data_IF_981774331249
#
_entry.id   IF_981774331249
#
_cell.length_a   1.000
_cell.length_b   1.000
_cell.length_c   1.000
_cell.angle_alpha   90.00
_cell.angle_beta   90.00
_cell.angle_gamma   90.00
#
_symmetry.space_group_name_H-M   'P 1'
#
loop_
_entity.id
_entity.type
_entity.pdbx_description
1 polymer ?
#
# COMPACT_ATOMS: atom_id res chain seq x y z
N UNK A 1 28.77 16.01 -4.12
CA UNK A 1 29.35 14.88 -4.98
C UNK A 1 27.99 15.14 -6.02
N UNK A 2 28.20 15.40 -7.64
CA UNK A 2 27.50 15.26 -8.32
C UNK A 2 26.83 14.26 -8.75
N UNK A 3 25.29 13.98 -8.55
CA UNK A 3 24.61 12.33 -8.83
C UNK A 3 24.84 12.58 -10.23
N UNK A 4 25.89 11.67 -10.55
CA UNK A 4 25.72 10.94 -12.23
C UNK A 4 24.92 10.11 -12.50
N UNK A 5 23.85 9.89 -11.72
CA UNK A 5 22.50 9.41 -12.17
C UNK A 5 22.05 9.44 -13.22
N UNK A 6 21.69 8.50 -13.90
CA UNK A 6 20.23 8.92 -14.79
C UNK A 6 19.09 9.63 -14.77
N UNK A 7 18.48 10.05 -14.73
CA UNK A 7 17.10 10.67 -14.24
C UNK A 7 15.82 10.16 -15.52
N UNK A 8 15.35 9.14 -14.85
CA UNK A 8 13.94 8.33 -16.03
C UNK A 8 13.01 9.30 -15.11
N UNK A 9 12.37 9.88 -16.36
CA UNK A 9 10.32 9.88 -15.78
C UNK A 9 10.01 9.21 -16.60
N UNK A 10 9.20 8.48 -15.81
CA UNK A 10 8.34 7.39 -15.76
C UNK A 10 6.54 7.99 -15.84
N UNK A 11 5.54 7.38 -16.02
CA UNK A 11 4.41 7.99 -15.97
C UNK A 11 3.28 6.81 -16.29
N UNK A 12 1.72 6.93 -16.36
CA UNK A 12 0.76 6.38 -16.61
C UNK A 12 0.51 7.36 -17.48
N UNK A 13 -0.26 7.02 -18.93
CA UNK A 13 -0.72 7.72 -19.55
C UNK A 13 -2.46 7.18 -19.97
N UNK A 14 -3.16 8.00 -20.87
CA UNK A 14 -4.71 7.78 -20.93
C UNK A 14 -5.01 8.50 -22.30
N UNK A 15 -5.87 8.92 -22.39
CA UNK A 15 -6.22 9.39 -23.67
C UNK A 15 -5.79 10.88 -23.75
N UNK A 16 -5.25 11.73 -22.63
CA UNK A 16 -4.62 13.04 -22.44
C UNK A 16 -3.02 12.78 -22.44
N UNK A 17 -2.05 12.61 -23.48
CA UNK A 17 -0.82 12.50 -23.44
C UNK A 17 -0.11 13.75 -23.26
N UNK A 18 -0.50 15.31 -23.54
CA UNK A 18 -0.19 16.49 -23.06
C UNK A 18 0.71 15.96 -21.51
N UNK A 19 0.21 15.42 -20.68
CA UNK A 19 0.45 15.48 -19.56
C UNK A 19 2.08 15.30 -19.04
N UNK A 20 2.38 14.45 -20.39
CA UNK A 20 3.85 14.29 -20.64
C UNK A 20 4.63 15.05 -21.20
N UNK A 21 4.43 16.52 -21.76
CA UNK A 21 4.75 17.45 -22.49
C UNK A 21 4.77 18.49 -21.23
N UNK A 22 3.98 18.78 -20.35
CA UNK A 22 3.88 19.65 -19.36
C UNK A 22 4.53 19.15 -18.27
N UNK A 23 4.87 17.90 -17.84
CA UNK A 23 5.65 17.30 -17.04
C UNK A 23 7.31 17.53 -17.30
N UNK A 24 7.45 17.33 -18.49
CA UNK A 24 8.96 17.53 -18.94
C UNK A 24 9.56 18.82 -19.21
N UNK A 25 8.42 20.05 -19.68
CA UNK A 25 8.56 21.42 -19.37
C UNK A 25 8.70 22.10 -18.22
N UNK A 26 7.98 21.99 -17.18
CA UNK A 26 8.31 21.78 -15.67
C UNK A 26 10.19 21.46 -15.33
N UNK A 27 10.18 19.94 -15.31
CA UNK A 27 11.36 19.34 -15.24
C UNK A 27 12.40 19.97 -15.76
N UNK A 28 12.46 20.24 -17.13
CA UNK A 28 13.45 20.57 -18.26
C UNK A 28 14.21 22.22 -18.29
N UNK A 29 12.70 23.10 -18.66
CA UNK A 29 12.73 24.45 -18.73
C UNK A 29 12.84 25.08 -17.53
N UNK A 30 11.83 25.09 -16.56
CA UNK A 30 11.67 25.33 -15.17
C UNK A 30 12.75 25.13 -13.97
N UNK A 31 12.83 24.24 -13.81
CA UNK A 31 13.96 23.35 -13.28
C UNK A 31 15.16 23.07 -13.80
N UNK A 32 15.40 23.08 -14.80
CA UNK A 32 16.92 22.57 -14.99
C UNK A 32 17.41 21.27 -14.87
N UNK A 33 16.44 20.53 -14.52
CA UNK A 33 16.23 19.18 -14.28
C UNK A 33 16.38 18.08 -15.25
N UNK A 34 17.74 17.45 -15.84
CA UNK A 34 17.69 16.78 -17.09
C UNK A 34 17.41 15.19 -17.11
N UNK A 35 16.43 14.96 -17.85
CA UNK A 35 15.75 13.80 -17.55
C UNK A 35 16.00 12.94 -19.17
N UNK A 36 16.97 11.72 -18.61
CA UNK A 36 17.58 10.74 -19.77
C UNK A 36 17.00 10.08 -20.58
N UNK A 37 15.55 9.28 -19.69
CA UNK A 37 15.14 8.18 -20.16
C UNK A 37 13.19 8.57 -19.57
N UNK A 38 12.42 8.21 -20.37
CA UNK A 38 11.16 8.44 -20.85
C UNK A 38 10.23 7.41 -21.13
N UNK A 39 9.33 7.16 -19.99
CA UNK A 39 8.59 5.67 -19.61
C UNK A 39 7.82 6.29 -19.98
N UNK A 40 6.47 5.14 -20.27
CA UNK A 40 4.80 5.53 -20.94
C UNK A 40 4.34 4.14 -20.66
N UNK A 41 3.80 4.19 -19.36
CA UNK A 41 3.41 2.98 -19.49
C UNK A 41 1.34 2.54 -19.71
N UNK A 42 0.79 2.14 -20.42
CA UNK A 42 -0.68 2.75 -20.75
C UNK A 42 -1.49 1.37 -21.68
N UNK A 43 -2.61 1.47 -22.06
CA UNK A 43 -3.14 0.28 -22.92
C UNK A 43 -2.99 0.53 -24.72
N UNK A 44 -3.35 0.17 -25.39
CA UNK A 44 -3.54 0.05 -26.53
C UNK A 44 -4.15 1.31 -27.34
N UNK A 45 -5.67 1.75 -26.74
CA UNK A 45 -6.01 3.19 -26.55
C UNK A 45 -5.23 4.36 -26.91
N UNK A 46 -4.41 4.43 -25.20
CA UNK A 46 -3.47 5.13 -25.24
C UNK A 46 -1.74 5.13 -25.76
N UNK A 47 -1.50 4.23 -26.34
CA UNK A 47 -0.58 4.07 -27.08
C UNK A 47 -0.59 4.74 -28.52
N UNK A 48 -1.79 4.56 -28.72
CA UNK A 48 -2.31 5.53 -30.41
C UNK A 48 -2.03 6.58 -29.54
N UNK A 49 -2.27 7.43 -28.79
CA UNK A 49 -2.66 8.81 -28.44
C UNK A 49 -1.10 9.09 -28.38
N UNK A 50 -0.31 8.11 -27.60
CA UNK A 50 1.61 8.62 -27.37
C UNK A 50 1.86 8.53 -28.69
N UNK A 51 1.64 7.60 -29.49
CA UNK A 51 2.12 7.86 -30.93
C UNK A 51 2.13 9.12 -31.95
N UNK A 52 0.65 9.17 -31.81
CA UNK A 52 0.31 10.89 -32.54
C UNK A 52 1.17 12.02 -31.58
N UNK A 53 1.27 12.08 -30.30
CA UNK A 53 2.27 12.93 -29.83
C UNK A 53 3.68 13.17 -30.10
N UNK A 54 4.01 11.49 -30.03
CA UNK A 54 5.65 11.47 -30.58
C UNK A 54 6.05 11.64 -32.00
N UNK A 55 4.74 11.66 -32.74
CA UNK A 55 5.48 11.29 -34.22
C UNK A 55 6.80 12.35 -34.60
N UNK A 56 7.46 11.90 -35.51
CA UNK A 56 8.22 12.74 -36.21
C UNK A 56 7.88 14.02 -36.40
N UNK A 57 8.51 14.99 -36.44
CA UNK A 57 8.44 16.57 -37.37
C UNK A 57 7.45 16.19 -38.41
N UNK A 58 6.66 17.28 -38.95
CA UNK A 58 6.47 18.44 -38.12
C UNK A 58 4.90 17.75 -37.14
N UNK A 59 4.74 16.61 -37.08
CA UNK A 59 3.42 15.58 -36.97
C UNK A 59 3.36 15.84 -35.22
N UNK A 60 4.32 15.54 -34.60
CA UNK A 60 4.16 15.01 -33.41
C UNK A 60 4.36 16.50 -32.22
N UNK A 61 3.82 16.46 -31.04
CA UNK A 61 4.20 17.56 -29.77
C UNK A 61 5.58 17.30 -29.82
N UNK A 62 5.68 16.74 -29.16
CA UNK A 62 7.24 15.87 -28.59
C UNK A 62 8.25 16.59 -29.20
N UNK A 63 8.41 16.54 -30.45
CA UNK A 63 9.05 17.12 -31.47
C UNK A 63 9.25 18.23 -31.76
N UNK A 64 8.01 19.10 -31.82
CA UNK A 64 7.98 20.41 -31.42
C UNK A 64 8.54 21.16 -30.39
N UNK A 65 8.00 20.52 -29.03
CA UNK A 65 8.78 20.61 -28.08
C UNK A 65 10.05 20.57 -28.24
N UNK A 66 10.60 19.68 -28.65
CA UNK A 66 11.87 19.85 -28.41
C UNK A 66 12.65 20.91 -29.39
N UNK A 67 12.49 21.08 -30.74
CA UNK A 67 12.79 22.29 -31.21
C UNK A 67 12.57 23.57 -30.59
N UNK A 68 11.26 23.42 -30.04
CA UNK A 68 11.26 25.21 -29.28
C UNK A 68 12.14 25.58 -28.40
N UNK A 69 12.48 24.82 -27.21
CA UNK A 69 13.98 24.39 -26.64
C UNK A 69 14.75 24.21 -26.63
N UNK A 70 15.36 23.46 -28.27
CA UNK A 70 16.29 23.58 -28.19
C UNK A 70 17.05 22.20 -27.85
N UNK A 71 16.36 21.39 -27.59
CA UNK A 71 16.30 19.97 -27.51
C UNK A 71 16.79 18.92 -27.95
N UNK A 72 17.38 18.10 -27.65
CA UNK A 72 17.74 16.52 -28.98
C UNK A 72 17.05 15.63 -28.35
N UNK A 73 16.14 15.11 -29.05
CA UNK A 73 14.67 13.96 -28.81
C UNK A 73 15.58 12.86 -28.20
N UNK A 74 16.67 12.73 -29.06
CA UNK A 74 17.62 11.61 -28.82
C UNK A 74 18.33 11.14 -27.66
N UNK A 75 18.19 12.47 -26.96
CA UNK A 75 18.96 12.78 -25.44
C UNK A 75 18.18 11.56 -24.84
N UNK A 76 16.80 11.65 -24.82
CA UNK A 76 15.71 11.64 -23.82
C UNK A 76 14.74 10.13 -24.96
N UNK A 77 15.18 9.20 -24.85
CA UNK A 77 14.49 8.02 -25.51
C UNK A 77 13.14 7.52 -24.78
N UNK A 78 11.77 7.68 -25.91
CA UNK A 78 10.77 7.15 -25.10
C UNK A 78 10.76 5.63 -25.63
N UNK A 79 9.93 5.13 -24.28
CA UNK A 79 9.53 3.42 -24.50
C UNK A 79 8.17 3.78 -23.95
N UNK A 80 7.61 2.93 -24.37
CA UNK A 80 5.88 2.78 -24.22
C UNK A 80 5.74 1.12 -23.96
N UNK A 81 4.74 1.36 -23.03
CA UNK A 81 4.94 -0.07 -22.68
C UNK A 81 3.13 -0.76 -22.36
N UNK A 82 2.49 -1.41 -23.15
CA UNK A 82 1.96 -1.45 -23.10
C UNK A 82 1.11 -2.61 -22.24
N UNK A 83 0.84 -2.41 -21.64
CA UNK A 83 -0.69 -3.29 -20.20
C UNK A 83 -0.73 -4.67 -21.23
N UNK A 84 -0.45 -5.65 -20.83
CA UNK A 84 -1.29 -6.94 -21.82
C UNK A 84 -1.25 -7.88 -20.12
N UNK A 85 -2.32 -8.79 -20.55
CA UNK A 85 -2.70 -9.67 -19.51
C UNK A 85 -1.82 -10.66 -19.31
N UNK A 86 -2.22 -11.60 -18.04
CA UNK A 86 -1.23 -12.70 -17.37
C UNK A 86 -1.11 -14.13 -19.18
N UNK A 87 -1.50 -13.28 -19.96
CA UNK A 87 -0.99 -14.64 -21.60
C UNK A 87 -0.23 -13.47 -22.11
N UNK A 88 0.28 -12.09 -22.21
CA UNK A 88 0.83 -11.33 -23.22
C UNK A 88 -0.19 -10.89 -24.26
N UNK A 89 -1.12 -10.96 -23.65
CA UNK A 89 -2.12 -9.84 -24.28
C UNK A 89 -2.57 -8.17 -24.19
N UNK A 90 -1.98 -7.73 -25.44
CA UNK A 90 -2.07 -6.34 -25.01
C UNK A 90 -3.37 -6.18 -24.50
N UNK A 91 -3.40 -5.04 -23.61
CA UNK A 91 -4.99 -4.63 -23.01
C UNK A 91 -5.76 -3.73 -24.31
N UNK A 92 -6.87 -3.49 -24.96
CA UNK A 92 -7.17 -2.54 -25.38
C UNK A 92 -8.05 -1.12 -24.90
N UNK A 93 -8.11 -1.81 -23.48
CA UNK A 93 -8.33 -0.37 -22.27
C UNK A 93 -8.72 -1.32 -20.90
N UNK A 94 -9.09 -0.35 -19.88
CA UNK A 94 -9.14 -1.27 -18.33
C UNK A 94 -10.76 -1.25 -18.37
N UNK A 95 -11.57 -2.48 -18.45
CA UNK A 95 -13.10 -1.99 -18.55
C UNK A 95 -13.79 -3.09 -17.37
N UNK A 96 -13.10 -3.78 -17.14
CA UNK A 96 -13.80 -4.95 -15.96
C UNK A 96 -12.32 -5.31 -14.85
N UNK A 97 -12.90 -5.85 -14.16
CA UNK A 97 -11.92 -6.41 -13.19
C UNK A 97 -10.61 -7.38 -13.24
N UNK A 98 -10.92 -8.02 -13.94
CA UNK A 98 -9.28 -8.94 -14.62
C UNK A 98 -8.59 -7.73 -15.29
N UNK A 99 -8.90 -7.29 -16.42
CA UNK A 99 -8.22 -5.81 -16.56
C UNK A 99 -7.35 -4.98 -15.99
N UNK A 100 -8.37 -4.98 -14.79
CA UNK A 100 -7.72 -3.91 -13.70
C UNK A 100 -6.44 -4.88 -12.89
N UNK A 101 -6.72 -6.02 -12.58
CA UNK A 101 -5.60 -7.23 -11.81
C UNK A 101 -4.40 -6.79 -13.03
N UNK A 102 -4.64 -6.78 -14.14
CA UNK A 102 -3.60 -7.31 -15.13
C UNK A 102 -2.32 -6.11 -14.93
N UNK A 103 -3.53 -4.61 -14.92
CA UNK A 103 -3.28 -3.29 -14.94
C UNK A 103 -2.22 -3.57 -13.65
N UNK A 104 -2.36 -3.88 -12.69
CA UNK A 104 -2.37 -3.84 -11.31
C UNK A 104 -0.77 -4.38 -11.45
N UNK A 105 -0.43 -5.92 -11.84
CA UNK A 105 0.41 -6.21 -11.99
C UNK A 105 1.59 -5.62 -12.92
N UNK A 106 1.31 -5.41 -14.34
CA UNK A 106 2.00 -4.74 -15.15
C UNK A 106 2.72 -3.82 -14.42
N UNK A 107 2.05 -2.89 -13.68
CA UNK A 107 2.62 -1.75 -13.60
C UNK A 107 3.26 -1.78 -12.38
N UNK A 108 3.07 -2.71 -11.05
CA UNK A 108 3.93 -2.91 -9.71
C UNK A 108 5.10 -3.60 -10.81
N UNK A 109 5.01 -4.53 -11.53
CA UNK A 109 6.46 -5.18 -12.48
C UNK A 109 7.34 -4.39 -12.88
N UNK A 110 6.55 -3.17 -13.71
CA UNK A 110 7.53 -2.54 -14.48
C UNK A 110 8.56 -1.19 -13.67
N UNK A 111 7.47 -1.18 -12.47
CA UNK A 111 8.07 -0.11 -11.21
C UNK A 111 9.28 -0.42 -10.76
N UNK A 112 8.87 -1.98 -9.97
CA UNK A 112 9.87 -2.92 -9.61
C UNK A 112 11.09 -2.87 -10.09
N UNK A 113 10.93 -3.41 -11.87
CA UNK A 113 11.80 -3.07 -12.87
C UNK A 113 13.09 -2.33 -13.04
N UNK A 114 12.54 -0.84 -12.90
CA UNK A 114 12.88 0.25 -13.33
C UNK A 114 13.67 0.74 -11.72
N UNK A 115 13.13 0.54 -10.33
CA UNK A 115 13.71 0.69 -9.33
C UNK A 115 14.77 -0.18 -8.92
N UNK A 116 14.72 -1.46 -9.45
CA UNK A 116 15.91 -2.36 -9.66
C UNK A 116 17.18 -1.50 -10.28
N UNK A 117 17.09 -0.55 -11.19
CA UNK A 117 18.22 0.05 -11.47
C UNK A 117 19.42 0.94 -10.42
N UNK A 118 20.18 0.72 -10.20
CA UNK A 118 20.73 1.35 -9.11
C UNK A 118 21.49 2.95 -10.00
N UNK A 119 21.98 2.75 -11.12
CA UNK A 119 22.38 3.62 -11.79
C UNK A 119 21.43 5.08 -12.16
N UNK A 120 20.01 4.71 -11.74
CA UNK A 120 19.23 5.81 -12.27
C UNK A 120 18.16 6.20 -10.76
N UNK A 121 17.50 7.36 -11.30
CA UNK A 121 16.66 8.25 -10.52
C UNK A 121 15.73 8.06 -11.08
N UNK A 122 14.30 7.57 -9.90
CA UNK A 122 12.88 7.62 -10.80
C UNK A 122 12.59 8.99 -10.64
N UNK A 123 11.69 9.49 -11.37
CA UNK A 123 10.76 10.59 -11.44
C UNK A 123 9.49 9.89 -11.79
N UNK A 124 9.16 9.59 -10.89
CA UNK A 124 7.44 9.24 -11.39
C UNK A 124 6.21 9.83 -11.05
N UNK A 125 4.99 10.09 -12.35
CA UNK A 125 4.17 10.50 -12.16
C UNK A 125 2.93 9.71 -12.62
N UNK A 126 1.90 10.19 -11.28
CA UNK A 126 0.50 9.77 -11.87
C UNK A 126 -0.68 10.28 -12.56
N UNK A 127 -0.05 11.14 -12.92
CA UNK A 127 -1.04 11.78 -13.86
C UNK A 127 -1.17 11.47 -15.65
N UNK A 128 -2.19 10.50 -15.44
CA UNK A 128 -2.73 10.16 -16.63
C UNK A 128 -3.67 8.10 -16.75
N UNK A 129 -4.20 8.07 -17.50
CA UNK A 129 -4.70 7.04 -17.59
C UNK A 129 -6.34 6.75 -16.76
N UNK A 130 -6.72 5.28 -16.53
CA UNK A 130 -7.71 5.11 -15.89
C UNK A 130 -7.05 5.49 -14.32
N UNK A 131 -8.34 6.11 -13.75
CA UNK A 131 -7.70 6.48 -12.19
C UNK A 131 -7.55 5.20 -11.67
N UNK A 132 -7.55 4.48 -11.13
CA UNK A 132 -6.60 2.84 -10.60
C UNK A 132 -5.44 2.61 -11.29
N UNK A 133 -4.49 3.16 -12.53
CA UNK A 133 -3.62 2.78 -13.43
C UNK A 133 -2.58 3.93 -12.33
N UNK A 134 -3.31 5.31 -11.84
CA UNK A 134 -2.49 6.56 -11.23
C UNK A 134 -2.34 5.70 -9.92
N UNK A 135 -3.25 5.07 -9.13
CA UNK A 135 -3.58 4.14 -7.40
C UNK A 135 -2.29 3.11 -7.48
N UNK A 136 -1.78 2.26 -8.66
CA UNK A 136 -1.21 1.26 -9.12
C UNK A 136 0.11 1.34 -8.92
N UNK A 137 0.85 2.74 -9.55
CA UNK A 137 1.55 3.57 -9.89
C UNK A 137 2.34 4.15 -8.35
N UNK A 138 1.28 4.64 -7.81
CA UNK A 138 1.69 5.16 -6.14
C UNK A 138 1.88 3.78 -5.23
N UNK A 139 0.88 2.12 -5.51
CA UNK A 139 1.53 1.70 -4.47
C UNK A 139 2.56 1.10 -4.61
N UNK A 140 2.80 0.44 -6.49
CA UNK A 140 4.12 0.24 -6.58
C UNK A 140 5.23 1.16 -5.84
N UNK A 141 5.43 2.44 -6.24
CA UNK A 141 6.37 3.52 -5.82
C UNK A 141 6.48 3.32 -4.10
N UNK A 142 5.54 3.22 -3.42
CA UNK A 142 5.78 2.92 -1.68
C UNK A 142 6.54 1.30 -1.58
N UNK A 143 5.80 0.56 -2.11
CA UNK A 143 6.49 -0.55 -2.10
C UNK A 143 9.01 -0.61 -3.17
N UNK A 144 8.78 -0.01 -3.71
CA UNK A 144 9.92 -0.13 -4.10
C UNK A 144 10.47 1.37 -4.43
N UNK A 145 10.26 2.57 -4.24
CA UNK A 145 10.67 3.84 -4.40
C UNK A 145 11.62 4.21 -3.41
N UNK A 146 12.75 4.27 -3.56
CA UNK A 146 14.19 4.61 -3.05
C UNK A 146 13.90 5.98 -2.81
N UNK A 147 14.81 6.27 -2.00
CA UNK A 147 15.02 7.13 -0.92
C UNK A 147 15.21 8.92 -2.12
N UNK A 148 16.01 8.51 -2.80
CA UNK A 148 16.01 9.00 -4.59
C UNK A 148 14.96 9.47 -5.33
N UNK A 149 14.11 8.31 -4.82
CA UNK A 149 13.15 8.47 -6.32
C UNK A 149 11.75 9.26 -6.14
N UNK A 150 11.19 10.25 -6.56
CA UNK A 150 10.34 10.85 -6.53
C UNK A 150 8.56 10.41 -6.99
N UNK A 151 7.53 11.06 -6.46
CA UNK A 151 6.12 10.83 -7.23
C UNK A 151 6.12 12.01 -7.05
N UNK A 152 4.94 12.12 -8.74
CA UNK A 152 4.69 13.49 -8.99
C UNK A 152 3.15 13.59 -9.39
N UNK A 153 2.83 15.02 -9.31
CA UNK A 153 1.10 15.31 -10.17
C UNK A 153 1.53 16.54 -10.93
N UNK A 154 1.39 16.32 -12.03
CA UNK A 154 1.55 17.93 -12.81
C UNK A 154 -0.22 19.01 -12.63
N UNK A 155 0.31 19.90 -12.55
CA UNK A 155 -0.68 21.10 -12.37
C UNK A 155 -0.88 21.90 -13.49
N UNK A 156 -1.64 22.25 -14.24
CA UNK A 156 -1.76 23.49 -15.02
C UNK A 156 -2.35 24.14 -14.88
N UNK A 157 -1.70 25.62 -14.70
CA UNK A 157 -2.91 26.69 -14.32
C UNK A 157 -2.68 27.59 -15.94
N UNK A 158 -3.33 28.12 -15.77
CA UNK A 158 -4.85 28.51 -15.49
C UNK A 158 -5.46 27.59 -15.57
N UNK A 159 -6.84 27.17 -14.94
CA UNK A 159 -7.85 25.97 -15.43
C UNK A 159 -8.29 25.75 -16.59
N UNK A 160 -8.58 26.53 -17.34
CA UNK A 160 -8.88 26.55 -19.16
C UNK A 160 -8.27 25.34 -19.82
N UNK A 161 -6.74 25.87 -19.27
CA UNK A 161 -6.05 24.38 -20.15
C UNK A 161 -5.66 23.48 -19.71
N UNK A 162 -6.14 23.02 -18.67
CA UNK A 162 -6.33 21.32 -18.02
C UNK A 162 -7.16 20.81 -18.51
N UNK A 163 -8.01 20.80 -19.45
CA UNK A 163 -9.35 20.33 -20.42
C UNK A 163 -9.14 20.26 -21.72
N UNK A 164 -8.05 21.42 -22.25
CA UNK A 164 -7.54 21.51 -23.23
C UNK A 164 -6.95 20.72 -23.81
N UNK A 165 -7.45 20.05 -24.97
CA UNK A 165 -6.60 19.31 -25.94
C UNK A 165 -5.67 19.51 -26.70
N UNK A 166 -5.78 21.45 -27.13
CA UNK A 166 -4.53 21.62 -27.66
C UNK A 166 -3.79 22.16 -27.41
N UNK A 167 -3.63 22.29 -25.82
CA UNK A 167 -2.18 22.37 -25.09
C UNK A 167 -1.59 21.67 -24.65
N UNK A 168 -0.81 21.81 -25.05
CA UNK A 168 0.89 20.68 -24.49
C UNK A 168 1.81 21.47 -23.58
N UNK A 169 2.17 22.41 -23.76
CA UNK A 169 3.24 23.18 -23.00
C UNK A 169 3.34 24.76 -22.91
N UNK A 170 3.94 25.59 -22.46
CA UNK A 170 3.74 26.70 -22.80
C UNK A 170 4.84 27.27 -24.17
N UNK A 171 4.60 27.82 -24.70
CA UNK A 171 5.03 28.46 -26.30
C UNK A 171 6.31 28.99 -25.77
N UNK A 172 7.64 29.01 -26.27
CA UNK A 172 8.75 30.30 -26.09
C UNK A 172 8.71 31.46 -26.47
N UNK A 173 8.93 32.47 -25.55
CA UNK A 173 8.36 33.44 -26.07
C UNK A 173 7.09 33.99 -25.06
N UNK A 174 6.31 35.36 -25.72
CA UNK A 174 5.54 35.92 -25.07
C UNK A 174 4.36 35.96 -26.39
N UNK A 175 3.97 34.99 -26.53
CA UNK A 175 3.09 34.08 -27.23
C UNK A 175 1.98 33.68 -26.38
N UNK A 176 0.42 34.41 -27.15
CA UNK A 176 -0.98 33.87 -26.23
C UNK A 176 -0.78 32.60 -26.96
N UNK A 177 -1.34 31.51 -26.36
CA UNK A 177 -2.24 30.10 -26.60
C UNK A 177 -3.48 30.56 -26.14
N UNK A 178 -4.35 29.84 -27.78
CA UNK A 178 -5.20 29.94 -27.90
C UNK A 178 -5.94 28.47 -27.55
N UNK A 179 -6.96 28.08 -26.49
CA UNK A 179 -7.32 27.27 -26.17
C UNK A 179 -9.01 26.75 -26.65
N UNK A 180 -9.29 26.07 -26.34
CA UNK A 180 -11.09 25.56 -26.65
C UNK A 180 -11.84 24.90 -25.16
N UNK A 181 -12.27 26.11 -24.66
CA UNK A 181 -12.97 25.72 -23.57
C UNK A 181 -14.58 24.97 -23.69
N UNK A 182 -14.91 24.71 -22.82
CA UNK A 182 -17.09 24.59 -22.91
C UNK A 182 -17.75 26.03 -23.07
N UNK A 183 -17.24 27.34 -22.58
CA UNK A 183 -17.69 28.66 -23.08
C UNK A 183 -17.19 29.23 -24.14
N UNK A 184 -16.08 28.51 -25.26
CA UNK A 184 -16.04 28.94 -26.23
C UNK A 184 -14.33 29.04 -26.50
N UNK A 185 -13.30 29.96 -27.62
CA UNK A 185 -11.76 30.02 -27.39
C UNK A 185 -11.67 30.82 -26.51
N UNK A 186 -10.90 30.69 -25.69
CA UNK A 186 -10.13 31.27 -24.64
C UNK A 186 -8.12 31.72 -25.11
N UNK A 187 -8.28 32.93 -24.80
CA UNK A 187 -7.00 33.22 -24.70
C UNK A 187 -6.17 33.12 -23.68
N UNK A 188 -5.47 32.43 -23.59
CA UNK A 188 -4.45 32.70 -22.49
C UNK A 188 -3.05 33.35 -22.75
N UNK A 189 -2.16 34.47 -22.10
CA UNK A 189 -1.15 34.51 -21.99
C UNK A 189 0.12 33.73 -21.69
N UNK A 190 1.40 33.51 -22.21
CA UNK A 190 2.01 32.21 -22.04
C UNK A 190 2.74 32.44 -20.82
N UNK A 191 3.05 33.59 -20.51
CA UNK A 191 3.53 34.49 -19.01
C UNK A 191 2.42 34.09 -17.93
N UNK A 192 1.40 33.72 -17.83
CA UNK A 192 0.46 33.68 -16.63
C UNK A 192 0.19 32.10 -16.55
N UNK A 193 0.80 31.11 -17.95
CA UNK A 193 0.83 29.71 -17.55
C UNK A 193 2.09 29.09 -16.51
N UNK A 194 1.58 28.47 -15.66
CA UNK A 194 2.16 27.81 -14.38
C UNK A 194 1.92 26.56 -14.80
N UNK A 195 3.08 25.99 -15.07
CA UNK A 195 3.02 24.17 -14.71
C UNK A 195 3.74 23.53 -13.74
N UNK A 196 3.25 22.46 -13.18
CA UNK A 196 4.17 22.27 -11.87
C UNK A 196 3.63 20.93 -11.49
N UNK A 197 4.48 20.01 -11.55
CA UNK A 197 5.21 18.68 -10.97
C UNK A 197 5.07 19.16 -9.30
N UNK A 198 3.74 18.60 -8.72
CA UNK A 198 3.93 18.80 -7.51
C UNK A 198 4.29 17.34 -6.66
N UNK A 199 5.15 17.26 -6.04
CA UNK A 199 5.60 16.14 -5.47
C UNK A 199 4.54 15.71 -4.35
N UNK A 200 3.92 14.47 -4.30
CA UNK A 200 3.72 13.44 -3.69
C UNK A 200 4.32 12.91 -3.09
N UNK A 201 3.94 12.79 -1.44
CA UNK A 201 4.73 12.14 -0.69
C UNK A 201 4.19 10.94 -0.30
N UNK A 202 5.24 9.97 -0.15
CA UNK A 202 4.58 8.54 0.41
C UNK A 202 5.64 7.64 0.52
N UNK A 203 4.70 6.93 1.73
CA UNK A 203 5.70 6.08 2.99
C UNK A 203 6.16 4.74 2.02
N UNK A 204 7.80 5.48 2.35
CA UNK A 204 8.80 4.23 1.79
C UNK A 204 8.62 2.23 2.71
N UNK A 205 7.91 1.49 2.11
CA UNK A 205 7.85 0.47 3.25
C UNK A 205 8.79 -0.72 2.50
N UNK A 206 9.68 -0.47 1.37
CA UNK A 206 10.43 -1.25 0.42
C UNK A 206 11.67 -2.32 1.75
N UNK A 207 11.98 -0.97 3.19
CA UNK A 207 13.06 -1.48 3.90
C UNK A 207 12.32 -2.53 5.31
N UNK A 208 10.80 -2.44 5.18
CA UNK A 208 10.39 -3.38 6.02
C UNK A 208 9.80 -4.39 5.27
N UNK A 209 9.81 -4.67 4.05
CA UNK A 209 9.12 -5.51 3.34
C UNK A 209 10.75 -6.62 2.93
N UNK A 210 10.60 -7.85 3.47
CA UNK A 210 11.56 -8.57 3.53
C UNK A 210 11.15 -9.45 2.00
N UNK A 211 11.05 -8.84 1.16
CA UNK A 211 11.72 -9.06 -0.31
C UNK A 211 12.53 -10.51 -0.56
N UNK A 212 12.38 -11.35 0.03
CA UNK A 212 12.79 -12.93 -0.13
C UNK A 212 12.86 -12.85 -1.90
N UNK A 213 14.32 -13.24 -3.16
CA UNK A 213 13.93 -13.76 -4.46
C UNK A 213 12.43 -14.00 -4.66
N UNK A 214 12.03 -14.58 -4.07
CA UNK A 214 10.43 -15.52 -4.29
C UNK A 214 9.35 -14.06 -4.69
N UNK A 215 9.34 -13.02 -4.05
CA UNK A 215 8.14 -11.79 -4.40
C UNK A 215 8.55 -11.77 -5.66
N UNK A 216 9.69 -11.96 -6.39
CA UNK A 216 9.88 -11.15 -7.31
C UNK A 216 8.72 -11.77 -8.49
N UNK A 217 8.23 -13.00 -8.11
CA UNK A 217 7.48 -13.75 -9.22
C UNK A 217 6.08 -13.93 -8.76
N UNK A 218 6.03 -12.95 -8.12
CA UNK A 218 4.11 -12.64 -7.33
C UNK A 218 3.33 -11.62 -7.79
N UNK A 219 1.77 -12.12 -8.31
CA UNK A 219 1.25 -11.07 -8.30
C UNK A 219 1.22 -9.76 -7.53
N UNK A 220 0.47 -8.63 -8.04
CA UNK A 220 0.24 -7.31 -6.67
C UNK A 220 -0.69 -7.90 -6.04
N UNK A 221 -1.52 -8.70 -6.26
CA UNK A 221 -2.09 -9.21 -4.89
C UNK A 221 -1.44 -10.02 -4.10
N UNK A 222 -0.92 -10.93 -4.87
CA UNK A 222 -0.01 -11.77 -3.63
C UNK A 222 0.81 -11.15 -2.95
N UNK A 223 1.49 -9.81 -3.41
CA UNK A 223 2.39 -9.02 -2.81
C UNK A 223 1.67 -8.09 -1.45
N UNK A 224 0.51 -7.98 -2.32
CA UNK A 224 -0.48 -7.21 -1.06
C UNK A 224 -0.70 -8.37 0.34
N UNK A 225 -1.25 -8.99 -0.35
CA UNK A 225 -1.34 -10.25 0.87
C UNK A 225 -0.54 -10.38 1.63
N UNK A 226 1.03 -10.89 1.31
CA UNK A 226 2.23 -11.31 2.24
C UNK A 226 2.48 -10.01 2.59
N UNK A 227 2.57 -9.17 2.04
CA UNK A 227 3.08 -7.68 3.15
C UNK A 227 1.73 -7.59 4.26
N UNK A 228 0.50 -7.50 3.63
CA UNK A 228 -0.23 -7.84 5.16
C UNK A 228 0.30 -8.78 6.38
N UNK A 229 0.65 -10.23 6.09
CA UNK A 229 0.39 -11.13 7.11
C UNK A 229 2.18 -10.53 7.58
N UNK A 230 3.05 -9.65 6.96
CA UNK A 230 4.32 -9.58 7.25
C UNK A 230 3.94 -8.19 8.23
N UNK A 231 2.70 -7.15 8.25
CA UNK A 231 2.94 -6.01 9.13
C UNK A 231 1.86 -6.61 10.41
N UNK A 232 1.05 -7.62 9.83
CA UNK A 232 0.24 -8.22 11.13
C UNK A 232 1.00 -9.03 11.89
N UNK A 233 2.85 -9.44 11.89
CA UNK A 233 3.65 -9.74 12.95
C UNK A 233 4.55 -8.64 13.06
N UNK A 234 4.59 -7.30 12.72
CA UNK A 234 4.85 -6.19 13.54
C UNK A 234 3.95 -5.46 14.68
N UNK A 235 2.72 -6.15 14.56
CA UNK A 235 1.63 -5.76 15.15
C UNK A 235 1.42 -6.72 16.46
N UNK A 236 2.50 -7.33 17.04
CA UNK A 236 2.50 -8.55 18.06
C UNK A 236 2.43 -7.89 19.29
N UNK A 237 1.14 -7.87 20.28
CA UNK A 237 1.14 -8.01 21.31
C UNK A 237 1.70 -9.03 22.14
N UNK A 238 3.27 -8.72 22.80
CA UNK A 238 3.47 -9.45 23.69
C UNK A 238 3.01 -9.66 25.08
N UNK A 239 2.59 -10.67 25.81
CA UNK A 239 2.39 -10.71 27.12
C UNK A 239 3.02 -11.23 28.01
N UNK A 240 3.36 -10.49 29.20
CA UNK A 240 4.58 -10.91 29.96
C UNK A 240 4.02 -10.84 31.36
N UNK A 241 3.97 -12.27 31.88
CA UNK A 241 3.37 -12.95 33.11
C UNK A 241 4.28 -12.79 34.22
N UNK A 242 5.62 -12.66 33.91
CA UNK A 242 6.48 -12.43 35.08
C UNK A 242 6.04 -11.72 36.27
N UNK A 243 5.29 -10.88 36.23
CA UNK A 243 5.03 -10.32 37.48
C UNK A 243 3.58 -10.84 38.06
N UNK A 244 3.11 -11.87 37.47
CA UNK A 244 1.68 -12.18 37.70
C UNK A 244 1.06 -12.84 39.48
N UNK A 245 2.37 -12.72 39.71
CA UNK A 245 2.28 -13.26 41.47
C UNK A 245 1.94 -12.34 42.16
N UNK A 246 1.82 -10.63 41.14
CA UNK A 246 1.70 -8.99 42.28
C UNK A 246 -0.07 -9.15 41.33
N UNK A 247 0.07 -10.03 40.57
CA UNK A 247 -1.38 -9.52 40.35
C UNK A 247 -1.30 -8.90 38.85
N UNK A 248 -0.01 -8.66 38.03
CA UNK A 248 0.21 -7.39 37.23
C UNK A 248 0.58 -8.42 36.04
N UNK A 249 -0.38 -8.53 34.70
CA UNK A 249 0.13 -8.54 33.52
C UNK A 249 0.37 -7.58 32.80
N UNK A 250 2.02 -7.76 32.17
CA UNK A 250 2.18 -6.47 31.07
C UNK A 250 1.86 -6.97 29.83
N UNK A 251 1.45 -6.04 29.19
CA UNK A 251 1.01 -5.91 27.37
C UNK A 251 2.48 -5.02 27.18
N UNK A 252 3.09 -5.60 26.25
CA UNK A 252 4.06 -4.67 25.50
C UNK A 252 4.16 -4.92 24.24
N UNK A 253 3.92 -4.00 23.46
CA UNK A 253 3.50 -3.50 21.90
C UNK A 253 4.59 -3.09 21.53
N UNK A 254 5.41 -3.77 20.50
CA UNK A 254 6.09 -3.01 19.50
C UNK A 254 7.34 -2.60 20.39
N UNK A 255 7.65 -3.95 21.23
CA UNK A 255 8.86 -3.38 22.50
C UNK A 255 8.88 -1.95 23.26
N UNK A 256 7.73 -0.85 23.00
CA UNK A 256 8.22 0.53 23.33
C UNK A 256 7.00 0.63 24.38
N UNK A 257 5.76 0.14 23.90
CA UNK A 257 4.56 0.51 24.84
C UNK A 257 4.13 -0.41 25.53
N UNK A 258 4.10 0.03 27.02
CA UNK A 258 3.94 -1.20 28.21
C UNK A 258 3.01 -0.35 28.52
N UNK A 259 1.51 -1.49 29.10
CA UNK A 259 0.62 -1.27 29.81
C UNK A 259 0.70 -2.41 31.02
N UNK A 260 0.16 -1.62 32.02
CA UNK A 260 0.54 -2.91 33.34
C UNK A 260 -0.91 -3.39 33.53
N UNK A 261 -1.75 -4.12 33.53
CA UNK A 261 -3.19 -4.58 33.75
C UNK A 261 -2.89 -5.13 35.05
N UNK A 262 -3.45 -4.27 35.80
CA UNK A 262 -3.41 -5.21 37.54
C UNK A 262 -5.01 -5.55 37.10
N UNK A 263 -5.09 -6.83 38.10
CA UNK A 263 -5.94 -8.33 38.32
C UNK A 263 -5.63 -8.53 39.57
N UNK A 264 -6.78 -9.35 40.16
CA UNK A 264 -6.46 -10.33 41.21
C UNK A 264 -5.72 -11.43 41.01
N UNK A 265 -5.15 -12.26 41.48
CA UNK A 265 -4.16 -13.26 41.59
C UNK A 265 -4.93 -14.51 40.90
N UNK A 266 -6.26 -14.91 41.54
CA UNK A 266 -6.80 -15.81 40.64
C UNK A 266 -7.15 -15.54 39.21
N UNK A 267 -7.54 -13.90 38.79
CA UNK A 267 -8.28 -13.66 37.21
C UNK A 267 -7.22 -13.85 36.35
N UNK A 268 -5.33 -13.45 36.97
CA UNK A 268 -4.33 -13.26 35.65
C UNK A 268 -3.87 -14.77 35.68
N UNK A 269 -3.90 -15.75 37.17
CA UNK A 269 -3.93 -17.02 36.58
C UNK A 269 -4.76 -17.79 36.00
N UNK A 270 -6.37 -17.57 36.04
CA UNK A 270 -6.76 -17.99 35.15
C UNK A 270 -6.50 -17.51 33.14
N UNK A 271 -6.53 -16.41 33.59
CA UNK A 271 -6.08 -15.80 32.03
C UNK A 271 -5.25 -16.06 31.58
N UNK A 272 -3.74 -16.45 32.40
CA UNK A 272 -2.52 -17.51 31.73
C UNK A 272 -3.03 -18.94 31.23
N UNK A 273 -3.80 -19.94 32.06
CA UNK A 273 -3.92 -20.79 31.56
C UNK A 273 -4.97 -20.63 30.23
N UNK A 274 -5.70 -19.77 30.37
CA UNK A 274 -6.44 -19.73 28.76
C UNK A 274 -5.60 -19.24 27.84
N UNK A 275 -4.57 -18.21 27.66
CA UNK A 275 -3.42 -17.98 27.08
C UNK A 275 -2.36 -19.43 26.65
N UNK A 276 -2.15 -20.16 27.51
CA UNK A 276 -1.22 -21.01 27.79
C UNK A 276 -2.11 -22.27 26.61
N UNK A 277 -3.61 -22.43 26.78
CA UNK A 277 -4.48 -22.98 26.00
C UNK A 277 -4.13 -23.08 24.52
N UNK A 278 -4.33 -21.52 24.46
CA UNK A 278 -4.53 -20.93 23.15
C UNK A 278 -2.96 -20.86 22.47
N UNK A 279 -1.77 -21.17 22.77
CA UNK A 279 -0.50 -21.43 21.85
C UNK A 279 -0.35 -22.97 21.79
N UNK A 280 -0.56 -24.03 22.94
CA UNK A 280 -1.16 -24.86 22.89
C UNK A 280 -1.79 -25.66 21.72
N UNK A 281 -2.78 -25.23 21.65
CA UNK A 281 -3.55 -25.69 20.34
C UNK A 281 -2.91 -25.10 18.54
N UNK A 282 -2.36 -23.68 18.69
CA UNK A 282 -1.55 -23.51 17.51
C UNK A 282 -0.07 -24.65 17.22
N UNK A 283 0.13 -25.72 18.70
CA UNK A 283 1.20 -26.38 18.13
C UNK A 283 0.73 -27.61 17.33
N UNK A 284 1.46 -28.25 16.84
CA UNK A 284 1.02 -29.60 16.02
C UNK A 284 1.16 -30.56 16.95
N UNK A 285 1.84 -30.79 17.96
CA UNK A 285 1.65 -31.72 19.04
C UNK A 285 1.13 -31.35 20.24
N UNK A 286 -0.32 -31.80 20.01
CA UNK A 286 -1.19 -31.71 20.97
C UNK A 286 -0.66 -32.74 22.73
N UNK A 287 -0.37 -32.56 23.54
CA UNK A 287 0.26 -33.03 24.81
C UNK A 287 -1.32 -33.72 25.44
N UNK A 288 -1.34 -34.97 25.82
CA UNK A 288 -2.57 -36.00 26.44
C UNK A 288 -2.29 -35.65 27.67
N UNK A 289 -1.73 -35.10 28.64
CA UNK A 289 -1.87 -34.46 29.96
C UNK A 289 -2.73 -33.49 29.95
N UNK A 290 -2.73 -32.23 29.00
CA UNK A 290 -3.57 -31.52 28.92
C UNK A 290 -5.05 -31.58 28.56
N UNK A 291 -5.42 -32.81 27.57
CA UNK A 291 -7.13 -33.25 27.72
C UNK A 291 -7.40 -33.58 28.85
N UNK A 292 -6.77 -33.99 30.60
CA UNK A 292 -7.22 -35.02 31.76
C UNK A 292 -7.76 -33.87 32.15
N UNK A 293 -6.78 -32.74 32.11
CA UNK A 293 -7.04 -31.56 32.93
C UNK A 293 -8.68 -30.89 32.60
N UNK A 294 -8.51 -30.66 31.47
CA UNK A 294 -9.20 -29.78 30.55
C UNK A 294 -10.64 -30.64 30.83
N UNK A 295 -10.67 -32.05 31.07
CA UNK A 295 -12.06 -33.01 31.47
C UNK A 295 -12.24 -32.83 32.50
N UNK A 296 -11.46 -32.79 33.89
CA UNK A 296 -11.70 -32.31 35.21
C UNK A 296 -12.45 -31.32 35.72
N UNK A 297 -11.97 -30.39 35.30
CA UNK A 297 -12.50 -28.85 34.79
C UNK A 297 -13.85 -29.07 34.29
N UNK A 298 -14.17 -29.50 33.20
CA UNK A 298 -15.43 -29.50 32.73
C UNK A 298 -16.41 -30.40 33.63
N UNK A 299 -15.79 -31.77 34.07
CA UNK A 299 -16.33 -32.55 35.07
C UNK A 299 -17.16 -31.64 35.99
N UNK A 300 -16.50 -30.46 36.47
CA UNK A 300 -17.39 -29.39 37.93
C UNK A 300 -16.33 -29.83 39.15
N UNK A 301 -14.93 -30.47 39.37
CA UNK A 301 -14.78 -30.49 40.68
C UNK A 301 -14.45 -29.22 41.29
N UNK A 302 -15.87 -29.29 42.33
CA UNK A 302 -15.67 -28.44 43.33
C UNK A 302 -14.53 -29.22 44.68
N UNK A 303 -13.25 -29.07 44.24
CA UNK A 303 -12.33 -28.97 45.18
C UNK A 303 -12.74 -27.67 46.20
N UNK A 304 -13.29 -28.11 47.71
CA UNK A 304 -13.52 -26.83 48.29
C UNK A 304 -12.03 -26.09 48.33
N UNK A 305 -11.91 -24.57 47.51
CA UNK A 305 -11.61 -23.69 48.55
C UNK A 305 -12.60 -22.03 47.92
N UNK A 306 -12.62 -21.69 48.84
CA UNK A 306 -13.55 -20.66 49.08
C UNK A 306 -13.54 -19.08 48.58
N UNK A 307 -12.52 -19.46 47.73
CA UNK A 307 -12.06 -18.60 46.83
C UNK A 307 -11.66 -18.71 45.24
N UNK A 308 -11.89 -19.95 44.73
CA UNK A 308 -11.33 -20.25 43.17
C UNK A 308 -12.60 -19.52 42.28
N UNK A 309 -12.17 -19.22 40.95
CA UNK A 309 -13.08 -19.10 40.01
C UNK A 309 -14.16 -20.26 39.68
N UNK A 310 -15.55 -19.53 39.79
CA UNK A 310 -16.74 -20.69 38.64
C UNK A 310 -15.89 -21.12 37.44
N UNK A 311 -15.82 -22.40 37.15
CA UNK A 311 -15.52 -22.92 36.30
C UNK A 311 -16.51 -23.45 35.20
N UNK A 312 -17.70 -22.81 35.37
CA UNK A 312 -18.96 -23.32 34.64
C UNK A 312 -18.87 -22.20 33.39
N UNK A 313 -19.65 -23.05 32.13
CA UNK A 313 -20.06 -22.11 31.14
C UNK A 313 -20.55 -20.41 32.01
N UNK A 314 -21.37 -20.26 32.57
CA UNK A 314 -21.48 -19.20 32.81
C UNK A 314 -20.46 -18.41 34.18
N UNK A 315 -19.59 -18.69 35.14
CA UNK A 315 -18.54 -18.47 35.06
C UNK A 315 -17.51 -18.18 34.65
N UNK A 316 -17.26 -18.75 33.11
CA UNK A 316 -16.16 -18.62 32.53
C UNK A 316 -16.71 -17.17 31.54
N UNK A 317 -17.84 -17.46 31.17
CA UNK A 317 -18.38 -15.97 30.78
C UNK A 317 -18.39 -14.68 31.31
N UNK A 318 -18.30 -15.16 32.88
CA UNK A 318 -18.84 -13.86 33.82
C UNK A 318 -16.94 -13.41 33.86
N UNK A 319 -16.00 -13.94 33.95
CA UNK A 319 -14.89 -13.95 33.84
C UNK A 319 -14.08 -13.31 32.84
N UNK A 320 -14.74 -13.59 31.48
CA UNK A 320 -14.40 -13.04 30.33
C UNK A 320 -14.76 -11.60 29.93
N UNK A 321 -15.81 -11.49 30.47
CA UNK A 321 -16.65 -10.65 30.71
C UNK A 321 -15.92 -9.11 31.28
N UNK A 322 -15.27 -9.66 32.60
CA UNK A 322 -14.85 -9.11 33.63
C UNK A 322 -13.59 -8.44 32.95
N UNK A 323 -12.66 -9.38 32.37
CA UNK A 323 -11.42 -9.14 31.97
C UNK A 323 -11.64 -8.23 30.74
N UNK A 324 -12.37 -8.35 29.99
CA UNK A 324 -12.36 -7.49 28.69
C UNK A 324 -12.80 -6.14 28.92
N UNK A 325 -13.84 -6.09 29.92
CA UNK A 325 -13.92 -5.00 30.77
C UNK A 325 -12.57 -4.02 31.28
N UNK A 326 -11.69 -4.78 32.20
CA UNK A 326 -10.81 -4.07 32.41
C UNK A 326 -9.33 -3.71 31.41
N UNK A 327 -9.70 -4.88 30.50
CA UNK A 327 -8.43 -4.51 29.44
C UNK A 327 -9.18 -3.01 28.83
N UNK A 328 -10.29 -3.16 28.06
CA UNK A 328 -10.70 -1.79 28.00
C UNK A 328 -10.48 -0.69 28.50
N UNK A 329 -10.85 -0.86 29.82
CA UNK A 329 -10.87 0.60 30.80
C UNK A 329 -8.98 0.80 30.89
N UNK A 330 -8.01 0.20 30.70
CA UNK A 330 -6.98 0.39 31.19
C UNK A 330 -6.09 0.84 29.34
N UNK A 331 -6.59 -0.12 28.39
CA UNK A 331 -5.38 0.20 27.38
C UNK A 331 -6.23 1.34 26.28
N UNK A 332 -7.51 1.65 26.31
CA UNK A 332 -8.15 2.73 25.87
C UNK A 332 -7.83 3.13 24.04
N UNK A 333 -7.00 1.83 23.61
CA UNK A 333 -7.15 2.10 22.21
C UNK A 333 -7.57 1.00 21.70
N UNK A 334 -8.53 0.74 20.45
CA UNK A 334 -9.52 -0.20 19.95
C UNK A 334 -8.80 -1.24 19.43
N UNK A 335 -7.69 -0.68 18.87
CA UNK A 335 -6.87 -1.44 17.69
C UNK A 335 -6.05 -2.54 19.30
N UNK A 336 -5.74 -2.26 19.56
CA UNK A 336 -4.62 -2.97 20.59
C UNK A 336 -5.43 -3.72 21.24
N UNK A 337 -6.75 -3.60 21.60
CA UNK A 337 -7.83 -4.47 22.43
C UNK A 337 -8.14 -5.36 21.54
N UNK A 338 -8.53 -5.66 20.65
CA UNK A 338 -8.52 -6.88 19.18
C UNK A 338 -7.54 -7.80 19.48
N UNK A 339 -6.47 -7.96 19.98
CA UNK A 339 -5.19 -8.70 20.25
C UNK A 339 -5.31 -9.15 21.68
N UNK A 340 -5.99 -8.64 22.59
CA UNK A 340 -5.51 -9.51 23.52
C UNK A 340 -6.76 -9.29 24.31
N UNK A 341 -8.12 -9.19 23.85
CA UNK A 341 -9.31 -9.49 24.50
C UNK A 341 -9.39 -11.25 24.38
N UNK A 342 -10.41 -11.64 25.15
CA UNK A 342 -10.64 -12.99 25.16
C UNK A 342 -11.85 -13.17 24.68
N UNK A 343 -11.90 -13.54 23.23
CA UNK A 343 -13.01 -14.50 22.53
C UNK A 343 -13.54 -16.03 22.34
N UNK A 344 -14.84 -16.29 22.19
CA UNK A 344 -15.34 -17.77 22.14
C UNK A 344 -15.13 -18.30 20.77
N UNK A 345 -15.19 -19.15 20.29
CA UNK A 345 -14.69 -19.80 18.90
C UNK A 345 -15.42 -20.96 18.92
N UNK A 346 -16.58 -20.91 17.94
CA UNK A 346 -17.75 -22.82 17.77
C UNK A 346 -16.73 -23.26 16.80
N UNK A 347 -15.78 -23.66 16.64
CA UNK A 347 -15.55 -24.50 15.85
C UNK A 347 -15.36 -26.10 16.20
N UNK A 348 -16.49 -26.85 17.35
CA UNK A 348 -16.06 -28.10 17.70
C UNK A 348 -16.70 -28.08 18.34
N UNK A 349 -17.75 -30.00 19.05
CA UNK A 349 -18.67 -29.93 20.40
C UNK A 349 -18.41 -29.08 21.35
N UNK A 350 -17.56 -28.44 21.52
CA UNK A 350 -16.78 -27.62 22.83
C UNK A 350 -16.55 -26.29 22.70
N UNK A 351 -17.02 -25.09 23.25
CA UNK A 351 -16.39 -23.86 22.79
C UNK A 351 -15.33 -23.82 23.63
N UNK A 352 -14.36 -23.31 22.35
CA UNK A 352 -12.55 -22.88 22.65
C UNK A 352 -12.54 -21.50 23.01
N UNK A 353 -11.65 -21.00 23.89
CA UNK A 353 -11.26 -19.17 24.05
C UNK A 353 -9.96 -19.52 23.07
N UNK A 354 -10.05 -18.36 22.82
CA UNK A 354 -8.92 -17.98 21.84
C UNK A 354 -8.69 -16.34 22.12
N UNK A 355 -7.64 -15.57 22.77
CA UNK A 355 -7.21 -14.61 22.92
C UNK A 355 -7.01 -13.60 21.55
N UNK A 356 -7.59 -12.80 21.26
CA UNK A 356 -7.06 -12.26 19.86
C UNK A 356 -5.83 -12.96 19.20
N UNK A 357 -5.87 -12.22 17.63
CA UNK A 357 -4.94 -12.26 16.51
C UNK A 357 -5.28 -13.35 15.72
N UNK A 358 -6.03 -13.06 14.49
CA UNK A 358 -6.27 -13.02 13.19
C UNK A 358 -7.62 -12.35 13.25
N UNK A 359 -7.51 -10.81 12.17
CA UNK A 359 -8.86 -10.84 11.98
C UNK A 359 -8.79 -10.61 10.64
N UNK A 360 -9.07 -12.52 10.39
CA UNK A 360 -8.72 -13.00 9.03
C UNK A 360 -8.82 -14.72 8.94
N UNK A 361 -9.99 -14.75 9.47
CA UNK A 361 -10.40 -16.50 8.50
C UNK A 361 -12.13 -16.73 9.21
N UNK A 362 -12.67 -16.41 8.62
CA UNK A 362 -14.04 -16.85 8.82
C UNK A 362 -14.01 -17.64 7.73
N UNK A 363 -13.25 -18.86 8.16
CA UNK A 363 -13.68 -19.88 6.61
C UNK A 363 -15.25 -20.52 7.30
N UNK A 364 -16.18 -19.83 6.79
CA UNK A 364 -17.42 -20.87 6.85
C UNK A 364 -17.31 -22.37 5.99
N UNK A 365 -17.08 -23.11 6.54
CA UNK A 365 -17.60 -24.47 6.65
C UNK A 365 -18.26 -24.86 7.80
N UNK A 366 -19.26 -25.14 8.05
CA UNK A 366 -20.47 -25.90 6.96
C UNK A 366 -21.96 -25.48 7.20
#
# INVERSE_FOLDING_TARGET
>A
MNDTRKNIFVTVAGSTPQIITESLYDFIVQQKKRIDEIHIITTLHGRRRCEEMIKAYPGGRFYTFCQEYGLNPMDMPISIHVITDENDHALEDIRDARDNESAANFIDGKIQELCAREDVTLLASLSGGRKTMSAYMAYAMQMYGRRRDRLYHVLVSPPELEFSRDFFYPPSGDRDVLVKSAGGEVTVSARDIVITNAEIPFIRINDFLDFDENLNVASYLDKVELTQKSLDNVYRARLDFSEMEKGDLRVIWQDDIKWTVHMKRAEITLYKYIYDLKTLHNSPELNPRHVRELQRIYKGGREAVDSYPDFSHKGISDFRAKINKTLRDQIKNKYILGYIEIASVRTRPYAIYTIGGEAGEQSVQT
#
